data_IF_423834613832
#
_entry.id   IF_423834613832
#
_cell.length_a   1.000
_cell.length_b   1.000
_cell.length_c   1.000
_cell.angle_alpha   90.00
_cell.angle_beta   90.00
_cell.angle_gamma   90.00
#
_symmetry.space_group_name_H-M   'P 1'
#
loop_
_entity.id
_entity.type
_entity.pdbx_description
1 polymer ?
#
# COMPACT_ATOMS: atom_id res chain seq x y z
N UNK A 1 30.46 -5.60 -12.51
CA UNK A 1 31.41 -4.40 -11.54
C UNK A 1 31.33 -5.07 -9.98
N UNK A 2 30.42 -5.26 -9.62
CA UNK A 2 30.70 -6.13 -7.99
C UNK A 2 31.45 -7.10 -7.72
N UNK A 3 31.22 -8.02 -8.91
CA UNK A 3 32.51 -9.38 -8.84
C UNK A 3 33.21 -9.17 -9.61
N UNK A 4 33.56 -8.02 -10.01
CA UNK A 4 34.79 -7.47 -10.25
C UNK A 4 35.47 -6.67 -9.61
N UNK A 5 35.07 -6.06 -8.41
CA UNK A 5 35.62 -5.36 -7.88
C UNK A 5 35.85 -3.83 -8.33
N UNK A 6 35.08 -3.66 -9.25
CA UNK A 6 35.18 -2.06 -9.86
C UNK A 6 34.06 -1.20 -8.92
N UNK A 7 33.10 -2.17 -8.19
CA UNK A 7 32.56 -0.89 -6.69
C UNK A 7 32.73 -1.41 -5.64
N UNK A 8 32.56 -0.98 -4.72
CA UNK A 8 32.32 -1.89 -3.29
C UNK A 8 30.83 -1.71 -2.94
N UNK A 9 30.22 -0.87 -3.56
CA UNK A 9 28.48 -1.11 -3.29
C UNK A 9 27.82 -1.49 -4.10
N UNK A 10 26.80 -2.06 -4.19
CA UNK A 10 25.71 -1.85 -5.18
C UNK A 10 24.13 -2.15 -4.17
N UNK A 11 23.31 -1.26 -4.55
CA UNK A 11 21.52 -0.99 -4.27
C UNK A 11 21.23 -1.28 -4.94
N UNK A 12 19.74 -1.28 -4.69
CA UNK A 12 18.32 -2.10 -5.18
C UNK A 12 18.55 -3.22 -6.55
N UNK A 13 19.27 -3.95 -5.89
CA UNK A 13 19.51 -5.31 -6.76
C UNK A 13 18.01 -6.26 -6.88
N UNK A 14 18.08 -6.95 -8.23
CA UNK A 14 16.82 -7.80 -8.33
C UNK A 14 16.85 -8.63 -7.71
N UNK A 15 15.96 -9.79 -7.06
CA UNK A 15 16.11 -10.72 -6.75
C UNK A 15 16.79 -12.07 -7.37
N UNK A 16 16.84 -11.92 -8.74
CA UNK A 16 18.01 -12.70 -9.43
C UNK A 16 19.71 -12.15 -9.30
N UNK A 17 20.21 -10.96 -9.44
CA UNK A 17 20.71 -10.66 -8.81
C UNK A 17 21.24 -10.68 -7.25
N UNK A 18 20.78 -10.87 -6.50
CA UNK A 18 21.12 -11.45 -5.53
C UNK A 18 20.76 -12.81 -5.35
N UNK A 19 20.45 -13.63 -5.90
CA UNK A 19 20.98 -15.17 -6.18
C UNK A 19 22.19 -15.62 -6.76
N UNK A 20 22.68 -14.72 -7.60
CA UNK A 20 24.04 -15.04 -8.12
C UNK A 20 24.82 -14.35 -6.99
N UNK A 21 24.90 -13.55 -6.53
CA UNK A 21 25.57 -12.83 -5.20
C UNK A 21 25.89 -13.50 -4.10
N UNK A 22 24.51 -14.23 -3.60
CA UNK A 22 25.08 -15.18 -2.66
C UNK A 22 25.95 -16.30 -2.54
N UNK A 23 25.90 -16.47 -4.48
CA UNK A 23 26.61 -17.83 -4.57
C UNK A 23 28.27 -17.56 -4.43
N UNK A 24 28.18 -16.37 -4.40
CA UNK A 24 30.16 -15.89 -4.56
C UNK A 24 30.43 -15.50 -2.96
N UNK A 25 31.89 -16.51 -2.59
CA UNK A 25 31.81 -16.02 -1.20
C UNK A 25 32.43 -15.08 -0.38
N UNK A 26 32.97 -14.37 -1.50
CA UNK A 26 33.84 -12.78 -1.28
C UNK A 26 32.81 -11.50 -0.74
N UNK A 27 31.38 -11.76 -1.27
CA UNK A 27 30.58 -10.75 -1.33
C UNK A 27 29.85 -10.86 -0.55
N UNK A 28 29.17 -9.96 0.30
CA UNK A 28 28.18 -9.98 2.20
C UNK A 28 26.80 -9.49 1.60
N UNK A 29 26.35 -10.46 1.40
CA UNK A 29 24.62 -9.69 1.14
C UNK A 29 24.10 -9.33 2.25
N UNK A 30 23.81 -7.75 2.48
CA UNK A 30 22.84 -7.03 3.34
C UNK A 30 21.43 -7.12 3.03
N UNK A 31 20.15 -7.77 3.74
CA UNK A 31 18.84 -7.44 3.28
C UNK A 31 18.53 -6.40 5.02
N UNK A 32 18.18 -5.19 4.45
CA UNK A 32 17.94 -4.47 4.87
C UNK A 32 16.52 -3.71 5.04
N UNK A 33 15.28 -3.60 5.61
CA UNK A 33 13.93 -3.48 5.65
C UNK A 33 14.11 -2.07 5.22
N UNK A 34 13.75 -1.30 4.13
CA UNK A 34 13.45 -0.17 3.99
C UNK A 34 12.13 0.40 4.57
N UNK A 35 11.97 1.44 5.48
CA UNK A 35 10.79 1.72 6.02
C UNK A 35 9.50 2.57 4.95
N UNK A 36 9.52 1.87 4.09
CA UNK A 36 8.99 2.26 2.71
C UNK A 36 7.71 1.02 2.57
N UNK A 37 6.35 1.74 2.19
CA UNK A 37 5.37 1.04 1.82
C UNK A 37 4.94 1.06 0.23
N UNK A 38 4.12 0.22 -0.20
CA UNK A 38 3.20 0.76 -1.25
C UNK A 38 2.46 -0.19 -1.39
N UNK A 39 1.21 0.47 -1.80
CA UNK A 39 -0.38 0.58 -1.37
C UNK A 39 -1.03 0.57 -2.98
N UNK A 40 -2.18 -0.03 -2.86
CA UNK A 40 -3.51 0.11 -3.80
C UNK A 40 -4.18 0.80 -3.05
N UNK A 41 -4.33 2.40 -3.71
CA UNK A 41 -5.33 3.52 -3.06
C UNK A 41 -6.13 3.70 -4.28
N UNK A 42 -7.63 3.93 -3.43
CA UNK A 42 -9.05 3.90 -3.79
C UNK A 42 -9.33 5.12 -3.87
N UNK A 43 -9.61 6.18 -4.46
CA UNK A 43 -10.33 7.63 -4.75
C UNK A 43 -11.59 7.67 -4.30
N UNK A 44 -11.67 7.95 -2.80
CA UNK A 44 -12.99 8.07 -2.33
C UNK A 44 -14.09 9.01 -2.24
N UNK A 45 -13.49 10.13 -3.44
CA UNK A 45 -14.71 11.07 -4.67
C UNK A 45 -15.36 10.29 -5.05
N UNK A 46 -14.98 9.17 -5.96
CA UNK A 46 -15.78 8.22 -6.71
C UNK A 46 -16.64 7.21 -5.80
N UNK A 47 -18.07 7.88 -5.90
CA UNK A 47 -19.03 6.98 -5.32
C UNK A 47 -18.82 5.49 -5.58
N UNK A 48 -18.23 4.67 -6.43
CA UNK A 48 -17.61 2.95 -5.88
C UNK A 48 -17.12 3.22 -5.20
N UNK A 49 -15.98 3.91 -4.80
CA UNK A 49 -14.63 3.38 -3.85
C UNK A 49 -15.01 4.62 -2.50
N UNK A 50 -16.29 5.15 -2.49
CA UNK A 50 -16.37 5.66 -1.60
C UNK A 50 -17.29 4.70 -0.55
N UNK A 51 -18.10 3.72 -1.25
CA UNK A 51 -18.17 2.66 -0.12
C UNK A 51 -17.32 1.28 0.34
N UNK A 52 -17.31 1.62 1.45
CA UNK A 52 -16.06 0.57 1.94
C UNK A 52 -16.21 -1.16 1.82
N UNK A 53 -17.59 -1.38 1.76
CA UNK A 53 -17.48 -2.68 1.16
C UNK A 53 -16.92 -2.89 -0.24
N UNK A 54 -17.25 -2.34 -1.23
CA UNK A 54 -15.94 -2.25 -2.37
C UNK A 54 -14.64 -2.30 -2.24
N UNK A 55 -14.11 -1.06 -1.48
CA UNK A 55 -12.71 -1.01 -1.00
C UNK A 55 -12.51 -2.52 -0.29
N UNK A 56 -13.29 -2.90 0.77
CA UNK A 56 -12.68 -4.20 1.56
C UNK A 56 -12.89 -5.36 0.36
N UNK A 57 -13.83 -5.52 -0.87
CA UNK A 57 -13.89 -6.55 -1.71
C UNK A 57 -12.54 -6.44 -2.34
N UNK A 58 -11.86 -5.17 -2.98
CA UNK A 58 -10.57 -4.98 -3.49
C UNK A 58 -9.64 -6.09 -2.85
N UNK A 59 -9.53 -5.75 -1.51
CA UNK A 59 -8.73 -6.40 -0.76
C UNK A 59 -8.36 -7.69 -1.48
N UNK A 60 -9.41 -8.63 -0.76
CA UNK A 60 -9.57 -9.78 -1.10
C UNK A 60 -9.12 -9.98 -2.46
N UNK A 61 -8.91 -8.95 -3.21
CA UNK A 61 -9.03 -10.15 -4.50
C UNK A 61 -7.07 -9.60 -4.65
N UNK A 62 -6.47 -9.59 -4.04
CA UNK A 62 -5.23 -9.79 -3.90
C UNK A 62 -4.53 -10.95 -3.50
N UNK A 63 -3.02 -11.61 -4.22
CA UNK A 63 -3.00 -13.05 -3.83
C UNK A 63 -1.62 -12.41 -2.90
N UNK A 64 -1.72 -12.32 -1.99
CA UNK A 64 -0.50 -11.94 -0.79
C UNK A 64 0.58 -12.72 -0.83
N UNK A 65 0.01 -14.13 -0.97
CA UNK A 65 1.49 -15.45 -0.80
C UNK A 65 1.58 -15.61 -2.29
N UNK A 66 0.66 -15.14 -2.74
CA UNK A 66 1.55 -15.82 -4.94
C UNK A 66 2.57 -14.40 -4.82
N UNK A 67 2.39 -13.23 -4.64
CA UNK A 67 2.58 -12.42 -4.69
C UNK A 67 4.55 -12.56 -3.78
N UNK A 68 4.57 -12.78 -2.76
CA UNK A 68 5.33 -12.93 -1.59
C UNK A 68 6.82 -14.00 -2.50
N UNK A 69 5.56 -15.33 -2.73
CA UNK A 69 6.68 -16.29 -3.29
C UNK A 69 7.37 -15.70 -4.69
N UNK A 70 6.69 -14.86 -5.48
CA UNK A 70 6.78 -14.24 -6.67
C UNK A 70 7.89 -12.59 -6.87
N UNK A 71 6.65 -11.80 -7.42
CA UNK A 71 7.14 -10.50 -7.30
C UNK A 71 7.62 -10.08 -6.28
N UNK A 72 7.50 -10.15 -4.98
CA UNK A 72 7.70 -9.88 -4.15
C UNK A 72 9.21 -10.46 -3.52
N UNK A 73 9.67 -11.72 -3.44
CA UNK A 73 10.51 -12.25 -3.38
C UNK A 73 11.87 -11.21 -2.92
N UNK A 74 12.54 -11.21 -1.40
CA UNK A 74 13.19 -11.13 -1.41
C UNK A 74 13.26 -9.10 -1.67
N UNK A 75 12.28 -8.50 -1.90
CA UNK A 75 12.14 -7.30 -2.15
C UNK A 75 11.55 -6.46 -1.27
N UNK A 76 9.64 -7.38 -0.72
CA UNK A 76 8.95 -6.70 -0.27
C UNK A 76 8.43 -7.85 0.61
N UNK A 77 7.35 -7.10 1.58
CA UNK A 77 6.63 -8.01 2.52
C UNK A 77 5.14 -7.58 2.48
N UNK A 78 4.41 -8.62 2.00
CA UNK A 78 3.08 -8.08 1.87
C UNK A 78 2.28 -7.27 3.50
N UNK A 79 1.08 -6.55 3.73
CA UNK A 79 0.85 -6.21 5.00
C UNK A 79 0.09 -5.20 4.08
N UNK A 80 -0.79 -5.46 5.44
CA UNK A 80 -2.12 -4.36 5.24
C UNK A 80 -2.44 -3.48 6.18
N UNK A 81 -1.14 -3.14 7.03
CA UNK A 81 -1.10 -2.17 8.02
C UNK A 81 -0.70 -1.27 7.76
N UNK A 82 -0.40 0.33 7.59
CA UNK A 82 -0.09 1.22 7.50
C UNK A 82 1.19 1.96 8.01
N UNK A 83 1.36 0.65 9.41
CA UNK A 83 2.71 1.00 9.94
C UNK A 83 4.05 0.07 9.22
N UNK A 84 5.08 0.17 8.68
CA UNK A 84 5.96 -0.39 8.40
C UNK A 84 6.78 -1.57 9.65
N UNK A 85 7.15 -2.54 9.17
CA UNK A 85 7.36 -3.65 9.91
C UNK A 85 8.82 -3.07 10.41
N UNK A 86 9.38 -3.94 11.75
CA UNK A 86 10.34 -3.38 12.05
C UNK A 86 10.14 -1.98 13.22
N UNK A 87 8.88 -0.99 12.64
CA UNK A 87 8.86 0.07 13.30
C UNK A 87 8.17 -0.05 14.78
N UNK A 88 8.09 1.05 15.35
CA UNK A 88 7.55 1.02 16.80
C UNK A 88 6.25 1.14 16.79
N UNK A 89 5.54 0.11 17.16
CA UNK A 89 4.18 -0.25 17.53
C UNK A 89 3.70 -0.57 16.29
N UNK A 90 4.49 -1.25 15.11
CA UNK A 90 4.03 -2.07 14.01
C UNK A 90 3.81 -3.44 14.59
N UNK A 91 2.60 -3.89 13.95
CA UNK A 91 2.32 -5.21 14.08
C UNK A 91 3.12 -6.04 13.59
N UNK A 92 2.87 -7.38 14.45
CA UNK A 92 3.60 -8.21 14.30
C UNK A 92 2.90 -8.91 12.14
N UNK A 93 4.10 -9.63 11.70
CA UNK A 93 3.72 -9.95 10.36
C UNK A 93 2.69 -10.71 10.27
N UNK A 94 2.10 -11.67 11.22
CA UNK A 94 0.74 -11.84 10.82
C UNK A 94 -0.52 -11.74 10.74
N UNK A 95 -0.08 -10.50 12.13
CA UNK A 95 -1.20 -9.25 12.49
C UNK A 95 -1.50 -8.28 11.49
N UNK A 96 -0.48 -8.03 11.28
CA UNK A 96 -0.20 -6.83 9.58
C UNK A 96 -0.66 -7.61 8.51
N UNK A 97 -1.22 -8.61 8.41
CA UNK A 97 -1.40 -8.98 7.01
C UNK A 97 -2.90 -10.18 7.38
N UNK A 98 -4.21 -9.52 7.72
CA UNK A 98 -5.15 -10.43 7.90
C UNK A 98 -5.83 -10.65 6.93
N UNK A 99 -5.30 -10.26 5.46
CA UNK A 99 -6.45 -10.64 4.47
C UNK A 99 -5.18 -11.83 3.71
N UNK A 100 -6.30 -12.74 2.45
CA UNK A 100 -5.87 -13.89 1.72
C UNK A 100 -6.77 -13.74 0.48
N UNK A 101 -6.60 -14.07 -0.58
CA UNK A 101 -6.98 -14.14 -1.43
C UNK A 101 -8.62 -14.87 -1.59
N UNK A 102 -9.69 -14.28 -1.17
CA UNK A 102 -10.91 -15.04 -1.23
C UNK A 102 -11.96 -13.88 -2.29
N UNK A 103 -12.11 -14.86 -3.40
CA UNK A 103 -12.78 -14.11 -4.75
C UNK A 103 -14.38 -14.10 -4.28
N UNK A 104 -14.98 -15.29 -3.15
CA UNK A 104 -15.92 -15.68 -2.82
C UNK A 104 -16.42 -14.77 -1.96
N UNK A 105 -15.68 -13.97 -0.81
CA UNK A 105 -16.11 -13.03 -0.02
C UNK A 105 -16.09 -11.65 -0.69
N UNK A 106 -15.11 -11.60 -1.98
CA UNK A 106 -15.18 -10.14 -2.73
C UNK A 106 -16.29 -10.15 -3.03
N UNK A 107 -16.82 -10.91 -3.85
CA UNK A 107 -17.99 -11.39 -4.65
C UNK A 107 -18.72 -11.10 -3.80
N UNK A 108 -19.60 -11.19 -2.73
CA UNK A 108 -20.11 -11.25 -1.83
C UNK A 108 -20.66 -9.77 -1.35
N UNK A 109 -19.21 -9.28 -1.09
CA UNK A 109 -19.20 -7.65 -0.83
C UNK A 109 -19.30 -6.34 -1.41
N UNK A 110 -19.25 -7.18 -2.95
CA UNK A 110 -19.74 -6.19 -4.27
C UNK A 110 -20.87 -6.16 -4.43
N UNK A 111 -21.76 -7.76 -4.27
CA UNK A 111 -23.28 -8.01 -3.75
C UNK A 111 -23.93 -6.78 -3.09
N UNK A 112 -23.35 -6.85 -1.94
CA UNK A 112 -23.84 -6.45 -0.73
C UNK A 112 -23.80 -4.49 -0.85
N UNK A 113 -22.95 -4.37 -1.33
CA UNK A 113 -22.17 -3.08 -2.13
C UNK A 113 -23.18 -2.75 -3.24
N UNK A 114 -24.03 -3.46 -3.93
CA UNK A 114 -25.09 -3.14 -5.13
C UNK A 114 -23.89 -3.26 -6.43
N UNK A 115 -22.91 -3.69 -6.65
CA UNK A 115 -22.26 -4.22 -8.05
C UNK A 115 -22.78 -5.58 -7.77
N UNK A 116 -23.39 -6.11 -8.16
CA UNK A 116 -23.66 -7.80 -8.22
C UNK A 116 -22.70 -8.37 -9.98
N UNK A 117 -22.67 -7.49 -10.94
CA UNK A 117 -22.12 -7.62 -11.95
C UNK A 117 -20.95 -7.11 -12.51
N UNK A 118 -20.58 -6.38 -11.28
CA UNK A 118 -19.39 -5.43 -10.88
C UNK A 118 -19.74 -4.61 -11.85
N UNK A 119 -18.47 -3.92 -12.05
CA UNK A 119 -18.04 -2.21 -12.73
C UNK A 119 -16.58 -2.24 -13.40
N UNK A 120 -16.42 -1.25 -13.72
CA UNK A 120 -15.18 -0.75 -14.63
C UNK A 120 -14.53 0.29 -13.68
N UNK A 121 -13.48 0.49 -13.66
CA UNK A 121 -12.31 1.14 -13.16
C UNK A 121 -11.19 1.29 -13.66
N UNK A 122 -10.53 2.49 -13.46
CA UNK A 122 -8.45 2.58 -14.06
C UNK A 122 -8.10 2.11 -13.20
N UNK A 123 -6.48 1.72 -13.50
CA UNK A 123 -5.46 1.72 -12.43
C UNK A 123 -4.46 1.76 -13.00
N UNK A 124 -4.28 3.00 -12.13
CA UNK A 124 -3.05 3.39 -12.47
C UNK A 124 -2.05 2.97 -11.92
N UNK A 125 -0.17 3.01 -12.58
CA UNK A 125 0.54 2.17 -11.89
C UNK A 125 1.68 3.10 -12.54
N UNK A 126 2.90 2.65 -11.23
CA UNK A 126 3.84 3.97 -12.39
C UNK A 126 4.98 2.84 -12.97
N UNK A 127 6.20 3.54 -12.93
CA UNK A 127 6.89 2.66 -14.12
C UNK A 127 7.78 1.59 -13.14
N UNK A 128 8.16 1.34 -11.60
CA UNK A 128 8.20 0.51 -11.20
C UNK A 128 8.25 -0.82 -11.11
N UNK A 129 9.42 -1.61 -11.58
CA UNK A 129 9.37 -3.23 -12.17
C UNK A 129 8.53 -3.91 -11.74
N UNK A 130 8.03 -3.99 -10.08
CA UNK A 130 7.25 -4.99 -9.64
C UNK A 130 5.40 -4.32 -9.88
N UNK A 131 5.37 -2.84 -10.01
CA UNK A 131 4.26 -2.63 -10.17
C UNK A 131 3.01 -2.99 -11.27
N UNK A 132 3.47 -3.12 -12.44
CA UNK A 132 2.99 -3.97 -13.09
C UNK A 132 2.51 -5.47 -12.86
N UNK A 133 3.07 -6.22 -12.78
CA UNK A 133 2.95 -8.00 -12.11
C UNK A 133 2.12 -7.31 -11.26
N UNK A 134 2.22 -6.88 -10.18
CA UNK A 134 1.33 -6.96 -8.86
C UNK A 134 -0.44 -6.49 -9.36
N UNK A 135 -0.58 -5.68 -10.59
CA UNK A 135 -1.50 -4.76 -11.14
C UNK A 135 -2.06 -5.70 -11.65
N UNK A 136 -1.23 -6.33 -12.42
CA UNK A 136 -2.01 -7.27 -13.67
C UNK A 136 -2.47 -9.14 -12.87
N UNK A 137 -1.93 -9.35 -11.62
CA UNK A 137 -2.38 -10.62 -10.78
C UNK A 137 -3.75 -9.64 -9.98
N UNK A 138 -4.03 -8.56 -9.75
CA UNK A 138 -5.11 -8.29 -9.29
C UNK A 138 -5.74 -8.06 -10.51
N UNK A 139 -6.20 -7.49 -11.48
CA UNK A 139 -6.76 -7.28 -12.64
C UNK A 139 -7.17 -8.90 -13.11
N UNK A 140 -6.79 -9.85 -13.32
CA UNK A 140 -6.81 -10.99 -13.37
C UNK A 140 -7.65 -12.09 -12.03
N UNK A 141 -7.80 -11.54 -10.73
CA UNK A 141 -8.46 -11.56 -10.06
C UNK A 141 -9.83 -10.70 -9.67
N UNK A 142 -9.83 -9.59 -10.53
CA UNK A 142 -11.05 -8.48 -10.29
C UNK A 142 -11.71 -9.12 -11.51
N UNK A 143 -11.59 -9.54 -12.63
CA UNK A 143 -12.52 -10.16 -13.77
C UNK A 143 -13.28 -11.31 -13.28
N UNK A 144 -12.97 -12.10 -12.22
CA UNK A 144 -13.36 -13.33 -11.91
C UNK A 144 -14.53 -13.23 -10.85
N UNK A 145 -14.78 -11.48 -10.35
CA UNK A 145 -15.87 -11.31 -9.88
C UNK A 145 -16.76 -10.11 -10.69
N UNK A 146 -15.99 -10.14 -12.00
CA UNK A 146 -17.18 -8.62 -12.24
C UNK A 146 -16.77 -7.23 -12.65
N UNK A 147 -15.64 -7.33 -12.14
CA UNK A 147 -14.77 -5.91 -11.87
C UNK A 147 -13.62 -5.99 -13.29
N UNK A 148 -13.80 -5.13 -14.13
CA UNK A 148 -12.68 -4.80 -15.09
C UNK A 148 -11.86 -3.62 -14.97
N UNK A 149 -10.63 -3.83 -14.07
CA UNK A 149 -10.02 -2.70 -14.21
C UNK A 149 -8.82 -2.46 -15.72
N UNK A 150 -8.96 -1.24 -15.76
CA UNK A 150 -8.38 -0.80 -16.92
C UNK A 150 -6.37 -0.25 -16.58
N UNK A 151 -5.64 -0.96 -16.51
CA UNK A 151 -4.08 -0.31 -16.34
C UNK A 151 -3.45 0.21 -17.26
N UNK A 152 -3.46 1.53 -16.75
CA UNK A 152 -2.46 2.57 -17.10
C UNK A 152 -1.17 2.61 -16.91
N UNK A 153 -0.09 2.55 -17.26
CA UNK A 153 1.18 2.92 -16.66
C UNK A 153 1.80 4.73 -17.43
N UNK A 154 2.06 4.97 -16.57
CA UNK A 154 2.63 6.54 -16.32
C UNK A 154 3.95 6.75 -15.98
N UNK A 155 4.39 7.83 -16.57
CA UNK A 155 5.57 8.41 -15.69
C UNK A 155 5.42 8.53 -14.43
N UNK A 156 6.28 9.18 -13.48
CA UNK A 156 6.24 9.27 -12.01
C UNK A 156 5.78 10.47 -12.19
N UNK A 157 6.26 11.65 -12.54
CA UNK A 157 5.51 12.97 -12.77
C UNK A 157 4.15 13.02 -12.96
N UNK A 158 4.08 12.34 -14.12
CA UNK A 158 2.36 11.76 -14.56
C UNK A 158 1.27 11.63 -13.40
N UNK A 159 1.96 10.36 -12.94
CA UNK A 159 1.22 9.35 -12.09
C UNK A 159 0.93 10.50 -10.93
N UNK A 160 1.77 11.56 -10.14
CA UNK A 160 1.74 12.04 -9.12
C UNK A 160 1.27 13.14 -9.42
N UNK A 161 0.67 13.86 -10.69
CA UNK A 161 -0.15 14.91 -11.04
C UNK A 161 -1.39 14.53 -11.17
N UNK A 162 -2.16 13.37 -11.18
CA UNK A 162 -2.94 12.67 -11.20
C UNK A 162 -3.45 12.16 -9.92
N UNK A 163 -2.90 12.16 -9.23
CA UNK A 163 -2.71 11.90 -7.81
C UNK A 163 -3.03 13.27 -6.81
N UNK A 164 -2.80 14.27 -7.13
CA UNK A 164 -2.66 15.48 -6.31
C UNK A 164 -4.04 16.33 -7.13
N UNK A 165 -4.23 15.99 -8.12
CA UNK A 165 -5.49 16.43 -8.47
C UNK A 165 -6.60 15.24 -8.39
N UNK A 166 -6.92 14.51 -8.10
CA UNK A 166 -7.61 13.71 -7.18
C UNK A 166 -8.31 12.65 -8.89
N UNK A 167 -7.52 12.87 -9.82
CA UNK A 167 -8.11 12.52 -11.27
C UNK A 167 -7.35 10.63 -11.17
N UNK A 168 -7.89 10.04 -10.77
CA UNK A 168 -7.71 8.60 -10.58
C UNK A 168 -9.13 7.92 -10.17
N UNK A 169 -9.00 6.75 -10.76
CA UNK A 169 -9.85 5.74 -9.73
C UNK A 169 -9.43 4.73 -8.60
N UNK A 170 -8.62 3.84 -9.03
CA UNK A 170 -7.59 3.65 -8.35
C UNK A 170 -6.29 3.74 -8.80
N UNK A 171 -5.12 3.51 -7.83
CA UNK A 171 -3.35 3.75 -7.93
C UNK A 171 -2.78 2.86 -7.18
N UNK A 172 -1.90 2.57 -7.42
CA UNK A 172 -0.52 2.30 -6.96
C UNK A 172 1.20 3.08 -7.24
N UNK A 173 0.59 3.66 -5.62
CA UNK A 173 1.95 4.02 -5.21
C UNK A 173 2.79 3.73 -4.11
N UNK A 174 3.85 4.28 -4.06
CA UNK A 174 4.80 4.55 -3.03
C UNK A 174 4.78 5.52 -1.87
N UNK A 175 5.04 5.30 -0.29
CA UNK A 175 5.38 6.18 0.48
C UNK A 175 6.63 5.78 1.63
N UNK A 176 7.31 6.94 1.43
CA UNK A 176 8.61 6.46 2.62
C UNK A 176 8.26 7.02 3.63
N UNK A 177 9.21 6.21 4.46
CA UNK A 177 8.83 6.92 6.21
C UNK A 177 9.82 7.36 6.22
N UNK A 178 10.01 8.70 6.77
CA UNK A 178 11.18 9.38 7.12
C UNK A 178 11.74 9.55 8.33
N UNK A 179 11.04 8.94 9.54
CA UNK A 179 11.16 8.50 10.78
C UNK A 179 10.26 7.07 11.82
N UNK A 180 11.15 6.52 12.69
CA UNK A 180 10.86 5.49 13.23
C UNK A 180 9.66 5.43 14.19
N UNK A 181 9.03 6.74 14.21
CA UNK A 181 7.72 7.23 15.25
C UNK A 181 6.56 7.26 14.40
N UNK A 182 5.60 6.03 14.52
CA UNK A 182 4.71 5.61 13.88
C UNK A 182 3.89 6.76 13.41
N UNK A 183 3.36 8.09 14.94
CA UNK A 183 3.16 9.13 14.06
C UNK A 183 3.41 9.71 13.29
N UNK A 184 4.72 9.65 12.55
CA UNK A 184 4.75 10.33 11.03
C UNK A 184 3.91 9.69 9.46
N UNK A 185 3.72 8.58 10.06
CA UNK A 185 2.47 7.31 9.34
C UNK A 185 1.46 8.08 9.42
N UNK A 186 1.54 7.77 10.51
CA UNK A 186 -0.14 8.10 11.10
C UNK A 186 -0.97 9.46 10.74
N UNK A 187 0.06 10.41 10.67
CA UNK A 187 -0.35 12.02 10.67
C UNK A 187 -0.42 12.34 9.13
N UNK A 188 -0.15 11.40 8.04
CA UNK A 188 -0.17 11.53 6.66
C UNK A 188 -0.77 10.47 6.32
N UNK A 189 -1.28 8.83 6.55
CA UNK A 189 -1.64 8.46 5.78
C UNK A 189 -3.33 8.07 6.40
N UNK A 190 -2.82 8.61 7.49
CA UNK A 190 -4.51 8.32 8.25
C UNK A 190 -4.76 9.97 8.80
N UNK A 191 -4.44 10.45 8.91
CA UNK A 191 -4.72 12.23 9.15
C UNK A 191 -5.16 12.49 7.77
N UNK A 192 -6.58 13.51 8.13
CA UNK A 192 -6.77 14.09 7.03
C UNK A 192 -7.48 15.41 7.84
N UNK A 193 -7.28 16.69 7.83
CA UNK A 193 -7.49 17.95 8.49
C UNK A 193 -8.79 18.67 8.24
N UNK A 194 -9.25 18.35 6.90
CA UNK A 194 -10.18 19.04 5.90
C UNK A 194 -10.33 18.30 4.47
N UNK A 195 -10.82 17.44 4.11
CA UNK A 195 -11.16 16.32 2.85
C UNK A 195 -11.53 17.58 1.56
N UNK A 196 -12.21 18.88 2.01
CA UNK A 196 -12.53 19.41 0.48
C UNK A 196 -11.26 19.97 -0.26
N UNK A 197 -11.69 20.01 -1.69
CA UNK A 197 -10.52 19.78 -2.68
C UNK A 197 -9.66 21.02 -2.77
N UNK A 198 -10.38 22.51 -2.31
CA UNK A 198 -9.79 23.70 -2.25
C UNK A 198 -9.28 24.07 -1.16
N UNK A 199 -9.22 23.10 -0.12
CA UNK A 199 -8.17 22.74 0.95
C UNK A 199 -6.83 22.87 0.45
N UNK A 200 -6.05 22.18 -0.18
CA UNK A 200 -4.90 21.77 -1.06
C UNK A 200 -4.22 21.01 0.27
N UNK A 201 -4.60 19.92 0.84
CA UNK A 201 -3.88 19.42 1.76
C UNK A 201 -2.95 18.37 1.15
N UNK A 202 -2.25 18.45 0.15
CA UNK A 202 -1.10 17.75 -0.81
C UNK A 202 -0.45 16.88 0.62
N UNK A 203 0.23 17.49 1.65
CA UNK A 203 0.99 16.76 2.41
C UNK A 203 0.72 15.85 2.96
N UNK A 204 -1.07 15.58 2.59
CA UNK A 204 -1.44 14.27 3.16
C UNK A 204 -2.05 13.21 2.47
N UNK A 205 -1.29 12.16 2.27
CA UNK A 205 -1.86 11.20 1.33
C UNK A 205 -3.65 11.06 1.71
N UNK A 206 -3.84 10.59 2.80
CA UNK A 206 -5.21 10.85 2.99
C UNK A 206 -6.08 11.27 2.78
N UNK A 207 -5.73 12.92 1.84
CA UNK A 207 -6.43 13.68 1.56
C UNK A 207 -6.88 13.82 -0.11
N UNK A 208 -5.33 12.85 -0.84
CA UNK A 208 -5.06 12.42 -2.26
C UNK A 208 -5.77 11.41 -2.79
N UNK A 209 -6.79 10.21 -1.37
CA UNK A 209 -7.86 9.46 -1.84
C UNK A 209 -8.97 9.75 -1.35
N UNK A 210 -9.15 11.24 -0.97
CA UNK A 210 -10.69 11.43 -0.56
C UNK A 210 -10.98 11.00 0.80
N UNK A 211 -9.95 10.54 2.08
CA UNK A 211 -10.65 9.99 2.99
C UNK A 211 -10.68 11.04 4.14
N UNK A 212 -11.76 10.69 4.70
CA UNK A 212 -12.10 11.82 6.44
C UNK A 212 -12.62 10.80 7.42
N UNK A 213 -12.23 10.36 8.58
CA UNK A 213 -12.48 9.80 9.08
C UNK A 213 -12.35 10.71 10.66
N UNK A 214 -13.09 11.39 11.52
CA UNK A 214 -13.12 12.37 12.05
C UNK A 214 -12.91 11.51 13.72
N UNK A 215 -13.19 10.14 13.68
CA UNK A 215 -12.99 9.76 14.78
C UNK A 215 -11.15 9.11 14.78
N UNK A 216 -10.77 8.58 13.78
CA UNK A 216 -9.64 8.00 13.26
C UNK A 216 -9.10 9.43 13.62
N UNK A 217 -9.01 10.61 13.16
CA UNK A 217 -8.20 11.48 13.26
C UNK A 217 -7.83 12.07 14.91
N UNK A 218 -9.08 12.08 15.79
CA UNK A 218 -9.09 12.12 16.82
C UNK A 218 -8.02 10.96 17.77
N UNK A 219 -8.19 9.75 17.30
CA UNK A 219 -7.01 8.77 17.62
C UNK A 219 -5.90 8.99 17.53
N UNK A 220 -5.46 9.50 16.14
CA UNK A 220 -4.48 9.91 15.92
C UNK A 220 -3.79 10.96 16.74
N UNK A 221 -4.50 12.23 17.28
CA UNK A 221 -4.10 12.97 18.24
C UNK A 221 -3.80 12.56 19.52
N UNK A 222 -4.66 11.85 19.90
CA UNK A 222 -4.75 11.19 21.08
C UNK A 222 -3.61 10.68 21.53
N UNK A 223 -2.87 10.04 20.47
CA UNK A 223 -1.82 8.64 20.58
C UNK A 223 -0.35 9.79 20.25
N UNK A 224 -0.60 10.57 19.72
CA UNK A 224 0.60 11.89 19.57
C UNK A 224 1.01 11.78 21.24
N UNK A 225 -0.43 12.31 21.99
CA UNK A 225 -0.17 12.79 23.46
C UNK A 225 0.38 11.76 24.30
N UNK A 226 -0.08 10.86 24.50
CA UNK A 226 0.32 9.51 24.91
C UNK A 226 1.43 9.08 25.48
N UNK A 227 1.46 9.20 26.73
CA UNK A 227 3.32 8.83 27.65
C UNK A 227 3.65 7.66 27.61
N UNK A 228 2.21 6.83 27.97
CA UNK A 228 2.89 5.71 28.08
C UNK A 228 3.37 4.99 27.04
N UNK A 229 4.50 4.57 26.55
CA UNK A 229 5.44 4.14 25.46
C UNK A 229 4.18 3.08 24.81
N UNK A 230 3.69 1.50 25.62
CA UNK A 230 3.13 0.56 25.48
C UNK A 230 1.54 0.75 24.88
N UNK A 231 1.08 1.83 25.63
CA UNK A 231 -0.50 2.34 25.02
C UNK A 231 -0.41 3.16 23.99
N UNK A 232 0.83 4.22 23.74
CA UNK A 232 1.43 4.22 22.88
C UNK A 232 1.03 3.47 21.49
N UNK A 233 2.20 2.85 21.89
CA UNK A 233 2.29 1.68 20.60
C UNK A 233 0.81 0.50 19.97
N UNK A 234 0.22 0.45 21.20
CA UNK A 234 -1.12 -0.46 20.48
C UNK A 234 -1.94 0.70 20.09
N UNK A 235 -2.18 2.18 20.74
CA UNK A 235 -3.15 2.92 19.65
C UNK A 235 -2.99 3.00 18.50
N UNK A 236 -1.38 3.20 18.18
CA UNK A 236 -1.30 3.35 16.82
C UNK A 236 -1.29 1.77 16.00
N UNK A 237 -1.24 0.99 16.27
CA UNK A 237 -1.52 -0.44 15.83
C UNK A 237 -3.16 -0.62 15.60
N UNK A 238 -3.63 -0.22 16.69
CA UNK A 238 -5.38 -0.32 16.38
C UNK A 238 -5.82 0.71 15.39
N UNK A 239 -5.36 1.42 15.22
CA UNK A 239 -5.57 2.48 13.44
C UNK A 239 -6.01 1.20 12.42
N UNK A 240 -6.85 1.26 12.25
CA UNK A 240 -7.45 0.28 11.43
C UNK A 240 -8.18 1.39 9.95
N UNK A 241 -7.52 1.76 8.67
CA UNK A 241 -8.27 1.95 7.34
C UNK A 241 -8.91 1.11 6.98
N UNK A 242 -10.44 0.86 7.02
CA UNK A 242 -11.34 0.05 6.44
C UNK A 242 -11.63 0.15 4.98
#
# INVERSE_FOLDING_TARGET
MLQKHDIDIARDLKPEDLADLQATTDIKVEKVLEPSMMFWGFNMTNSIFANEKVRLAMRYLIDYEGLRKTVLKEIGIPRASFIPLGNFGALAEKEGQPFKLDLQKAKQLLTEAGYPDGFEANFLVGTSPYALPIAQSIQDNAVKVGVRLKIERLAGTQLFSKLYARAFDTIFVGWNNDSTDPHTMASRLVYNPDNRFEAKNTAYPSWHYGYLDLNLNQKVEDALFQKDSQKRAQMYADLRMI
#
